data_IF_722150412090
#
_entry.id   IF_722150412090
#
_cell.length_a   1.000
_cell.length_b   1.000
_cell.length_c   1.000
_cell.angle_alpha   90.00
_cell.angle_beta   90.00
_cell.angle_gamma   90.00
#
_symmetry.space_group_name_H-M   'P 1'
#
loop_
_entity.id
_entity.type
_entity.pdbx_description
1 polymer ?
#
# COMPACT_ATOMS: atom_id res chain seq x y z
N UNK A 1 -17.64 -5.32 25.72
CA UNK A 1 -16.36 -5.34 25.60
C UNK A 1 -16.04 -6.58 25.98
N UNK A 2 -16.14 -8.12 25.42
CA UNK A 2 -15.10 -8.98 26.20
C UNK A 2 -14.24 -9.84 25.30
N UNK A 3 -13.63 -9.24 24.63
CA UNK A 3 -12.58 -9.95 23.80
C UNK A 3 -11.56 -10.12 24.81
N UNK A 4 -11.17 -11.31 24.84
CA UNK A 4 -10.11 -11.82 25.78
C UNK A 4 -8.84 -11.79 25.00
N UNK A 5 -7.83 -11.16 25.32
CA UNK A 5 -6.71 -10.99 23.79
C UNK A 5 -6.06 -11.92 24.23
N UNK A 6 -5.17 -12.52 23.14
CA UNK A 6 -5.06 -12.42 22.12
C UNK A 6 -6.47 -13.56 21.49
N UNK A 7 -7.51 -13.22 20.84
CA UNK A 7 -8.07 -14.17 19.52
C UNK A 7 -6.97 -14.87 18.41
N UNK A 8 -6.94 -16.41 18.48
CA UNK A 8 -6.20 -16.73 17.66
C UNK A 8 -7.01 -16.42 16.50
N UNK A 9 -6.22 -15.77 15.55
CA UNK A 9 -6.56 -16.02 13.53
C UNK A 9 -5.93 -16.55 12.98
N UNK A 10 -5.46 -17.21 12.63
CA UNK A 10 -4.42 -18.12 12.60
C UNK A 10 -4.58 -18.17 10.31
N UNK A 11 -5.70 -17.87 10.08
CA UNK A 11 -6.00 -17.84 9.02
C UNK A 11 -5.91 -16.64 8.15
N UNK A 12 -5.97 -15.34 9.12
CA UNK A 12 -6.07 -13.63 8.99
C UNK A 12 -4.52 -13.61 8.89
N UNK A 13 -3.45 -14.43 9.67
CA UNK A 13 -1.98 -14.38 9.69
C UNK A 13 -1.68 -15.24 8.89
N UNK A 14 -1.76 -16.25 8.48
CA UNK A 14 -1.62 -16.69 7.00
C UNK A 14 -1.55 -15.74 5.90
N UNK A 15 -2.67 -15.24 5.59
CA UNK A 15 -2.85 -14.18 4.52
C UNK A 15 -1.95 -13.16 4.70
N UNK A 16 -1.75 -12.89 5.88
CA UNK A 16 -0.78 -11.20 5.97
C UNK A 16 0.71 -12.03 5.41
N UNK A 17 0.96 -13.27 6.06
CA UNK A 17 2.55 -13.75 5.60
C UNK A 17 2.06 -14.04 3.92
N UNK A 18 1.01 -14.07 2.88
CA UNK A 18 0.81 -14.63 2.08
C UNK A 18 1.05 -13.01 1.18
N UNK A 19 0.43 -11.86 1.66
CA UNK A 19 0.63 -10.64 1.07
C UNK A 19 1.90 -10.33 1.48
N UNK A 20 2.71 -10.58 2.16
CA UNK A 20 4.27 -9.97 2.45
C UNK A 20 5.57 -11.00 1.25
N UNK A 21 5.04 -12.18 1.09
CA UNK A 21 5.58 -12.91 0.09
C UNK A 21 5.75 -12.84 -1.09
N UNK A 22 4.63 -11.96 -1.48
CA UNK A 22 4.07 -12.24 -2.78
C UNK A 22 5.15 -10.19 -3.26
N UNK A 23 6.18 -10.55 -4.13
CA UNK A 23 6.25 -9.58 -4.80
C UNK A 23 5.41 -8.97 -5.85
N UNK A 24 4.77 -8.10 -5.47
CA UNK A 24 3.47 -7.31 -6.18
C UNK A 24 4.62 -6.11 -6.92
N UNK A 25 4.66 -6.17 -8.34
CA UNK A 25 5.01 -5.47 -8.84
C UNK A 25 4.26 -4.10 -8.95
N UNK A 26 4.88 -2.92 -8.24
CA UNK A 26 4.53 -1.62 -7.95
C UNK A 26 3.98 -0.85 -9.87
N UNK A 27 2.47 -0.40 -9.99
CA UNK A 27 2.10 -0.05 -11.31
C UNK A 27 3.23 1.16 -11.59
N UNK A 28 2.95 0.63 -13.16
CA UNK A 28 4.00 1.94 -13.27
C UNK A 28 4.09 3.18 -13.46
N UNK A 29 5.17 4.21 -12.84
CA UNK A 29 5.70 5.20 -12.89
C UNK A 29 4.36 6.31 -13.23
N UNK A 30 4.10 5.94 -14.77
CA UNK A 30 2.94 6.82 -15.49
C UNK A 30 1.63 6.43 -15.00
N UNK A 31 1.43 5.25 -14.62
CA UNK A 31 -0.03 5.31 -13.92
C UNK A 31 -0.39 5.40 -12.75
N UNK A 32 0.69 5.65 -11.65
CA UNK A 32 0.73 6.06 -10.75
C UNK A 32 0.64 7.62 -10.68
N UNK A 33 1.31 8.67 -11.31
CA UNK A 33 0.81 9.99 -11.74
C UNK A 33 0.13 9.92 -12.36
N UNK A 34 -0.86 9.46 -12.86
CA UNK A 34 -2.15 9.98 -13.53
C UNK A 34 -3.27 9.34 -12.14
N UNK A 35 -2.95 8.73 -11.48
CA UNK A 35 -4.12 8.27 -10.74
C UNK A 35 -3.68 9.35 -9.37
N UNK A 36 -2.10 9.75 -8.76
CA UNK A 36 -1.93 11.23 -8.82
C UNK A 36 -3.07 12.38 -8.94
N UNK A 37 -3.33 12.91 -10.37
CA UNK A 37 -3.66 13.71 -10.98
C UNK A 37 -5.57 13.69 -10.48
N UNK A 38 -5.77 11.92 -11.11
CA UNK A 38 -7.20 11.96 -10.49
C UNK A 38 -8.15 11.85 -8.88
N UNK A 39 -6.45 11.79 -7.83
CA UNK A 39 -6.99 12.15 -6.84
C UNK A 39 -6.82 13.41 -6.35
N UNK A 40 -5.64 14.41 -6.88
CA UNK A 40 -6.27 16.04 -6.55
C UNK A 40 -7.36 16.52 -7.44
N UNK A 41 -8.02 16.14 -8.29
CA UNK A 41 -9.33 16.75 -9.13
C UNK A 41 -10.48 16.15 -7.88
N UNK A 42 -10.09 15.22 -7.70
CA UNK A 42 -11.36 14.47 -6.78
C UNK A 42 -11.30 15.14 -5.10
N UNK A 43 -10.50 15.73 -4.71
CA UNK A 43 -9.92 16.21 -3.65
C UNK A 43 -9.35 14.86 -2.46
N UNK A 44 -9.03 14.34 -2.77
CA UNK A 44 -9.11 12.92 -2.10
C UNK A 44 -7.39 12.89 -1.75
N UNK A 45 -8.09 13.16 -0.36
CA UNK A 45 -6.70 13.20 0.28
C UNK A 45 -5.45 11.92 0.86
N UNK A 46 -6.53 11.05 0.84
CA UNK A 46 -6.02 9.47 1.01
C UNK A 46 -5.15 9.38 -0.09
N UNK A 47 -5.75 9.53 -1.43
CA UNK A 47 -5.53 9.03 -2.73
C UNK A 47 -3.72 9.72 -3.26
N UNK A 48 -4.14 10.93 -3.19
CA UNK A 48 -2.77 11.63 -2.73
C UNK A 48 -1.74 11.35 -2.38
N UNK A 49 -1.79 11.24 -0.91
CA UNK A 49 -1.06 10.61 0.13
C UNK A 49 -0.98 9.32 -0.77
N UNK A 50 -1.40 8.06 -0.84
CA UNK A 50 -1.34 6.98 -1.27
C UNK A 50 -0.63 6.90 -3.12
N UNK A 51 -1.01 7.60 -3.51
CA UNK A 51 -0.35 7.95 -5.47
C UNK A 51 1.37 8.52 -4.90
N UNK A 52 1.22 9.81 -4.40
CA UNK A 52 2.35 10.01 -4.09
C UNK A 52 3.67 8.99 -3.45
N UNK A 53 3.54 8.73 -2.17
CA UNK A 53 4.25 7.66 -2.08
C UNK A 53 4.95 6.46 -2.88
N UNK A 54 3.71 6.02 -3.42
CA UNK A 54 3.97 4.38 -4.12
C UNK A 54 5.27 5.34 -5.48
N UNK A 55 4.79 6.41 -6.13
CA UNK A 55 5.65 7.05 -7.08
C UNK A 55 7.14 6.95 -6.59
N UNK A 56 6.99 7.33 -5.50
CA UNK A 56 8.48 7.91 -5.25
C UNK A 56 9.40 6.52 -4.64
N UNK A 57 8.65 5.50 -4.16
CA UNK A 57 8.89 4.20 -3.97
C UNK A 57 9.50 3.70 -4.93
N UNK A 58 8.40 3.70 -6.46
CA UNK A 58 8.75 3.21 -7.43
C UNK A 58 9.85 3.76 -8.52
N UNK A 59 10.30 5.17 -7.70
CA UNK A 59 11.31 6.03 -8.90
C UNK A 59 12.55 6.16 -8.43
N UNK A 60 12.55 5.80 -6.92
CA UNK A 60 13.71 5.97 -5.41
C UNK A 60 13.64 4.67 -5.04
N UNK A 61 14.23 3.12 -5.74
CA UNK A 61 14.01 2.23 -4.77
C UNK A 61 14.65 1.94 -3.64
N UNK A 62 15.54 3.01 -2.82
CA UNK A 62 16.32 2.98 -1.67
C UNK A 62 15.07 3.46 -0.89
N UNK A 63 14.08 3.78 -1.29
CA UNK A 63 13.22 4.51 -0.28
C UNK A 63 12.23 3.06 0.29
N UNK A 64 12.38 2.80 1.12
CA UNK A 64 11.69 1.57 1.55
C UNK A 64 12.24 0.39 1.38
N UNK A 65 13.52 -0.06 1.24
CA UNK A 65 14.19 -0.99 1.22
C UNK A 65 14.34 -1.07 2.96
N UNK A 66 14.52 -2.53 3.52
CA UNK A 66 15.31 -2.59 5.07
C UNK A 66 16.18 -3.64 4.67
#
# INVERSE_FOLDING_TARGET
MTARWPIRRPTEHAALRGVARSARPTPSIPALMAALVDSIERRDREGICLAAHRVVRAAAPEVGEA
#
